data_IF_916506270623
#
_entry.id   IF_916506270623
#
_cell.length_a   1.000
_cell.length_b   1.000
_cell.length_c   1.000
_cell.angle_alpha   90.00
_cell.angle_beta   90.00
_cell.angle_gamma   90.00
#
_symmetry.space_group_name_H-M   'P 1'
#
loop_
_entity.id
_entity.type
_entity.pdbx_description
1 polymer ?
#
# COMPACT_ATOMS: atom_id res chain seq x y z
N UNK A 1 67.07 3.94 43.74
CA UNK A 1 65.91 3.35 42.57
C UNK A 1 64.41 3.33 43.13
N UNK A 2 63.72 2.43 43.59
CA UNK A 2 62.76 1.79 44.22
C UNK A 2 62.16 2.99 44.35
N UNK A 3 61.82 4.32 44.71
CA UNK A 3 61.60 5.47 44.79
C UNK A 3 61.00 6.17 43.78
N UNK A 4 61.63 6.10 42.59
CA UNK A 4 61.38 6.80 41.03
C UNK A 4 60.70 5.95 40.67
N UNK A 5 60.70 4.41 40.59
CA UNK A 5 59.96 4.00 39.93
C UNK A 5 57.93 3.70 40.50
N UNK A 6 57.88 4.22 41.39
CA UNK A 6 56.72 4.17 41.90
C UNK A 6 55.96 5.25 41.55
N UNK A 7 56.94 6.81 41.75
CA UNK A 7 56.79 7.98 41.26
C UNK A 7 56.33 8.13 39.49
N UNK A 8 56.68 7.21 38.59
CA UNK A 8 56.07 7.09 37.51
C UNK A 8 55.04 6.05 37.60
N UNK A 9 55.04 5.00 37.86
CA UNK A 9 54.01 4.33 38.01
C UNK A 9 52.40 5.16 38.84
N UNK A 10 52.20 6.35 39.35
CA UNK A 10 51.74 7.14 40.39
C UNK A 10 51.19 7.71 38.93
N UNK A 11 52.04 8.15 38.47
CA UNK A 11 52.17 9.44 37.36
C UNK A 11 51.43 8.84 36.09
N UNK A 12 51.80 7.39 35.42
CA UNK A 12 50.86 6.78 34.16
C UNK A 12 49.18 6.53 34.69
N UNK A 13 49.13 6.06 35.71
CA UNK A 13 47.61 6.13 36.23
C UNK A 13 47.01 7.05 36.87
N UNK A 14 47.12 8.21 36.93
CA UNK A 14 46.88 9.53 36.80
C UNK A 14 46.33 9.92 35.56
N UNK A 15 47.23 10.15 34.65
CA UNK A 15 47.15 10.31 33.26
C UNK A 15 45.86 9.45 32.57
N UNK A 16 45.97 7.95 33.03
CA UNK A 16 44.61 7.28 32.62
C UNK A 16 43.84 7.13 33.30
N UNK A 17 43.63 7.51 34.29
CA UNK A 17 42.04 7.57 35.18
C UNK A 17 41.57 9.28 34.03
N UNK A 18 42.55 10.51 34.26
CA UNK A 18 41.84 11.39 33.37
C UNK A 18 41.69 11.47 32.47
N UNK A 19 42.03 10.66 31.54
CA UNK A 19 41.97 9.80 30.17
C UNK A 19 40.39 9.60 29.86
N UNK A 20 39.81 8.66 30.91
CA UNK A 20 38.75 7.79 31.37
C UNK A 20 37.73 8.73 31.76
N UNK A 21 38.06 9.53 32.76
CA UNK A 21 37.21 10.72 32.97
C UNK A 21 36.48 12.05 31.98
N UNK A 22 37.63 11.84 31.17
CA UNK A 22 37.38 13.04 29.96
C UNK A 22 36.51 12.21 28.89
N UNK A 23 37.06 11.03 28.66
CA UNK A 23 35.99 9.99 27.91
C UNK A 23 34.90 9.89 28.36
N UNK A 24 34.31 9.49 29.72
CA UNK A 24 33.49 9.07 30.17
C UNK A 24 32.32 10.63 30.42
N UNK A 25 33.14 12.10 30.55
CA UNK A 25 32.33 13.40 30.14
C UNK A 25 31.73 13.62 28.93
N UNK A 26 32.84 13.20 28.01
CA UNK A 26 32.07 13.11 26.70
C UNK A 26 31.27 12.94 25.94
N UNK A 27 31.27 11.23 26.61
CA UNK A 27 30.37 10.26 26.45
C UNK A 27 28.67 10.72 27.24
N UNK A 28 28.87 11.20 28.33
CA UNK A 28 27.82 11.93 29.39
C UNK A 28 27.25 13.21 28.45
N UNK A 29 27.90 13.59 27.89
CA UNK A 29 27.61 15.12 27.08
C UNK A 29 26.98 14.75 26.00
N UNK A 30 27.07 14.00 25.54
CA UNK A 30 26.95 13.26 23.68
C UNK A 30 25.43 12.74 24.28
N UNK A 31 25.46 12.25 25.25
CA UNK A 31 24.00 11.25 25.86
C UNK A 31 22.86 12.33 26.21
N UNK A 32 23.18 13.55 27.07
CA UNK A 32 22.82 14.65 26.95
C UNK A 32 21.86 15.34 25.79
N UNK A 33 23.35 15.51 24.94
CA UNK A 33 22.84 16.36 23.49
C UNK A 33 21.77 15.75 22.57
N UNK A 34 22.00 14.16 22.87
CA UNK A 34 20.84 13.61 22.10
C UNK A 34 19.70 12.99 22.90
N UNK A 35 19.51 13.44 24.22
CA UNK A 35 18.13 13.34 24.65
C UNK A 35 17.83 14.40 24.37
N UNK A 36 18.17 15.89 24.79
CA UNK A 36 17.94 17.38 24.18
C UNK A 36 17.42 17.51 23.01
N UNK A 37 17.54 16.72 22.32
CA UNK A 37 17.25 16.82 20.60
C UNK A 37 15.98 16.08 20.55
N UNK A 38 15.75 14.94 21.42
CA UNK A 38 15.03 14.19 21.43
C UNK A 38 13.42 15.26 21.97
N UNK A 39 13.80 15.45 23.40
CA UNK A 39 13.12 16.64 23.85
C UNK A 39 12.73 17.68 23.50
N UNK A 40 13.42 18.64 22.53
CA UNK A 40 13.32 19.64 21.62
C UNK A 40 12.60 19.48 20.53
N UNK A 41 12.24 17.65 19.87
CA UNK A 41 11.07 17.30 18.94
C UNK A 41 10.02 17.52 19.96
N UNK A 42 9.52 16.90 21.13
CA UNK A 42 8.31 16.96 21.54
C UNK A 42 7.88 18.23 22.26
N UNK A 43 8.69 19.00 21.93
CA UNK A 43 8.04 20.73 23.06
C UNK A 43 7.53 21.51 21.59
N UNK A 44 7.42 21.20 20.55
CA UNK A 44 6.72 21.89 19.74
C UNK A 44 5.58 21.45 19.36
N UNK A 45 4.44 21.89 19.92
CA UNK A 45 3.04 21.75 19.54
C UNK A 45 2.46 21.27 18.65
N UNK A 46 2.05 20.26 17.83
CA UNK A 46 1.98 19.90 16.40
C UNK A 46 0.38 20.78 15.86
N UNK A 47 0.84 21.22 15.06
CA UNK A 47 0.34 23.09 14.63
C UNK A 47 -1.70 21.73 14.04
N UNK A 48 -1.11 20.65 13.06
CA UNK A 48 -2.56 20.05 12.48
C UNK A 48 -2.54 18.50 13.72
N UNK A 49 -3.39 18.33 14.16
CA UNK A 49 -3.93 16.93 13.81
C UNK A 49 -4.92 16.34 12.92
N UNK A 50 -4.14 15.07 12.51
CA UNK A 50 -5.05 14.27 11.28
C UNK A 50 -5.21 12.65 12.01
N UNK A 51 -6.15 12.12 11.38
CA UNK A 51 -6.57 10.99 11.72
C UNK A 51 -6.39 10.10 10.33
N UNK A 52 -5.78 9.15 10.46
CA UNK A 52 -5.66 8.01 9.30
C UNK A 52 -6.61 6.62 9.86
N UNK A 53 -7.67 6.04 9.46
CA UNK A 53 -8.26 4.96 9.08
C UNK A 53 -7.99 4.02 8.16
N UNK A 54 -7.34 3.26 8.69
CA UNK A 54 -7.07 1.83 7.90
C UNK A 54 -7.69 0.74 8.24
N UNK A 55 -7.44 -0.36 7.06
CA UNK A 55 -8.00 -1.88 7.97
C UNK A 55 -6.77 -2.09 8.77
N UNK A 56 -6.86 -3.32 9.64
CA UNK A 56 -5.68 -4.37 10.20
C UNK A 56 -4.27 -3.49 9.15
N UNK A 57 -3.29 -3.17 10.28
CA UNK A 57 -1.58 -2.97 9.94
C UNK A 57 -0.88 -3.95 10.28
N UNK A 58 -1.09 -5.17 9.94
CA UNK A 58 -0.59 -6.38 10.30
C UNK A 58 0.37 -6.78 8.73
N UNK A 59 -0.73 -6.50 7.78
CA UNK A 59 -0.58 -6.60 6.22
C UNK A 59 0.84 -5.23 6.04
N UNK A 60 1.78 -6.70 5.10
CA UNK A 60 2.79 -5.24 4.50
C UNK A 60 2.67 -4.20 4.06
N UNK A 61 1.40 -4.09 2.71
CA UNK A 61 0.93 -3.41 2.17
C UNK A 61 0.49 -2.25 3.01
N UNK A 62 -0.39 -2.03 4.17
CA UNK A 62 -0.90 -1.17 5.26
C UNK A 62 0.45 -0.40 6.45
N UNK A 63 1.50 -1.57 6.40
CA UNK A 63 2.72 -0.93 7.47
C UNK A 63 3.26 0.33 6.81
N UNK A 64 3.68 -0.21 4.85
CA UNK A 64 4.14 0.29 4.07
C UNK A 64 3.21 1.92 3.89
N UNK A 65 2.09 1.99 3.70
CA UNK A 65 1.45 3.25 3.28
C UNK A 65 1.57 3.90 4.93
N UNK A 66 1.60 3.53 6.25
CA UNK A 66 1.40 4.07 7.27
C UNK A 66 2.87 4.71 7.35
N UNK A 67 4.23 3.98 7.03
CA UNK A 67 5.39 4.48 7.53
C UNK A 67 5.12 5.86 6.29
N UNK A 68 5.00 5.95 5.21
CA UNK A 68 4.89 7.29 4.29
C UNK A 68 4.24 8.23 4.77
N UNK A 69 2.75 7.96 5.56
CA UNK A 69 1.80 9.00 5.98
C UNK A 69 2.69 9.42 7.23
N UNK A 70 3.29 8.51 8.44
CA UNK A 70 4.48 8.87 9.36
C UNK A 70 5.54 9.79 8.94
N UNK A 71 6.49 9.44 7.87
CA UNK A 71 7.16 10.50 7.48
C UNK A 71 6.89 11.92 7.04
N UNK A 72 5.91 12.06 5.97
CA UNK A 72 4.90 13.28 6.03
C UNK A 72 4.93 13.59 7.27
N UNK A 73 4.41 12.97 8.29
CA UNK A 73 3.47 14.08 9.66
C UNK A 73 5.41 14.33 10.33
N UNK A 74 5.90 13.55 9.74
CA UNK A 74 7.67 14.14 10.87
C UNK A 74 8.32 14.89 9.99
N UNK A 75 8.04 14.93 8.66
CA UNK A 75 8.46 15.79 8.34
C UNK A 75 7.80 17.76 8.50
N UNK A 76 6.62 18.01 8.64
CA UNK A 76 5.44 18.52 8.85
C UNK A 76 4.92 18.82 9.95
N UNK A 77 5.68 18.21 11.14
CA UNK A 77 5.05 18.39 12.63
C UNK A 77 3.87 18.05 12.99
N UNK A 78 2.94 17.18 12.24
CA UNK A 78 1.56 16.78 12.40
C UNK A 78 1.49 15.54 13.26
N UNK A 79 0.92 15.84 14.34
CA UNK A 79 0.10 14.51 14.82
C UNK A 79 -0.91 13.61 14.48
N UNK A 80 -0.35 12.45 14.41
CA UNK A 80 -1.60 11.29 13.70
C UNK A 80 -1.71 10.51 14.84
N UNK A 81 -2.84 10.28 14.34
CA UNK A 81 -3.75 9.00 15.00
C UNK A 81 -4.13 8.24 14.16
N UNK A 82 -3.56 7.03 14.71
CA UNK A 82 -4.33 5.86 14.02
C UNK A 82 -5.20 4.88 14.44
N UNK A 83 -6.56 4.87 13.56
CA UNK A 83 -7.57 3.88 13.88
C UNK A 83 -7.57 3.21 13.07
N UNK A 84 -7.59 1.48 13.19
CA UNK A 84 -7.91 0.52 12.81
C UNK A 84 -9.44 0.06 12.69
N UNK A 85 -10.01 -0.15 10.75
CA UNK A 85 -11.43 -0.48 10.83
C UNK A 85 -11.26 -2.00 10.94
N UNK A 86 -12.95 -1.76 11.46
CA UNK A 86 -13.41 -3.67 11.05
C UNK A 86 -13.62 -3.45 9.81
N UNK A 87 -14.56 -4.86 9.62
CA UNK A 87 -14.80 -4.87 8.85
C UNK A 87 -16.32 -4.07 8.19
N UNK A 88 -17.10 -4.10 9.18
CA UNK A 88 -18.51 -3.01 9.07
C UNK A 88 -17.88 -1.57 8.95
N UNK A 89 -16.48 -1.35 9.08
CA UNK A 89 -16.05 0.43 9.40
C UNK A 89 -17.07 1.10 10.21
N UNK A 90 -17.29 0.26 11.38
CA UNK A 90 -18.14 0.90 12.46
C UNK A 90 -17.50 2.12 12.86
N UNK A 91 -16.20 2.13 13.58
CA UNK A 91 -15.27 2.88 13.45
C UNK A 91 -15.47 4.72 12.90
N UNK A 92 -15.93 4.57 12.24
CA UNK A 92 -15.77 6.23 11.12
C UNK A 92 -17.55 6.34 11.43
N UNK A 93 -17.93 5.88 12.47
CA UNK A 93 -19.29 6.63 12.67
C UNK A 93 -18.86 7.85 14.20
N UNK A 94 -17.09 7.56 14.85
CA UNK A 94 -16.87 8.68 15.46
C UNK A 94 -16.00 9.40 14.81
N UNK A 95 -15.54 9.25 13.49
CA UNK A 95 -14.64 10.17 12.90
C UNK A 95 -14.93 12.01 13.11
N UNK A 96 -16.16 11.98 12.84
CA UNK A 96 -16.62 13.71 13.04
C UNK A 96 -16.48 14.25 14.09
N UNK A 97 -16.01 13.11 14.58
CA UNK A 97 -16.11 13.70 16.22
C UNK A 97 -15.14 13.21 16.90
N UNK A 98 -14.02 13.35 16.31
CA UNK A 98 -12.52 12.80 16.97
C UNK A 98 -12.10 14.34 17.30
N UNK A 99 -12.56 15.53 16.31
CA UNK A 99 -11.42 16.72 16.88
C UNK A 99 -10.90 16.71 15.83
N UNK A 100 -10.31 16.46 15.11
CA UNK A 100 -9.14 16.11 13.94
C UNK A 100 -9.41 17.05 13.06
N UNK A 101 -8.41 18.14 12.60
CA UNK A 101 -7.91 19.24 11.54
C UNK A 101 -8.38 18.53 10.00
N UNK A 102 -8.14 17.08 9.84
CA UNK A 102 -8.37 16.35 8.65
C UNK A 102 -8.48 14.60 8.74
N UNK A 103 -9.13 14.04 8.06
CA UNK A 103 -9.37 12.52 8.51
C UNK A 103 -9.31 12.04 6.69
N UNK A 104 -8.03 10.90 6.69
CA UNK A 104 -8.07 9.99 5.67
C UNK A 104 -8.18 9.02 5.94
N UNK A 105 -9.21 7.96 4.93
CA UNK A 105 -9.58 6.89 5.03
C UNK A 105 -9.15 6.16 3.82
N UNK A 106 -8.57 4.55 4.02
CA UNK A 106 -8.65 3.62 3.33
C UNK A 106 -9.86 2.54 3.20
N UNK A 107 -10.93 2.84 2.75
CA UNK A 107 -12.08 2.32 3.21
C UNK A 107 -12.34 1.22 2.14
N UNK A 108 -12.65 -0.10 2.87
CA UNK A 108 -12.72 -1.39 1.93
C UNK A 108 -14.49 -1.94 2.43
N UNK A 109 -15.05 -1.04 2.19
CA UNK A 109 -16.65 -0.93 2.05
C UNK A 109 -17.73 0.22 1.38
N UNK A 110 -18.13 -0.52 0.09
CA UNK A 110 -18.63 0.32 -0.81
C UNK A 110 -20.60 0.60 -0.23
N UNK A 111 -20.46 0.37 0.91
CA UNK A 111 -22.02 -0.08 1.32
C UNK A 111 -22.82 1.43 1.44
N UNK A 112 -24.23 1.76 1.87
CA UNK A 112 -24.54 2.74 1.66
C UNK A 112 -24.59 3.89 2.50
N UNK A 113 -24.47 2.93 4.02
CA UNK A 113 -24.21 3.24 5.08
C UNK A 113 -23.06 4.10 5.01
N UNK A 114 -21.74 3.22 4.44
CA UNK A 114 -20.70 4.14 4.87
C UNK A 114 -20.28 5.28 3.44
N UNK A 115 -21.08 5.37 2.62
CA UNK A 115 -21.60 6.55 1.87
C UNK A 115 -21.88 7.82 2.56
N UNK A 116 -23.58 7.20 3.56
CA UNK A 116 -24.15 8.13 4.09
C UNK A 116 -22.66 8.67 5.49
N UNK A 117 -21.83 7.83 5.88
CA UNK A 117 -20.84 8.37 6.89
C UNK A 117 -19.65 9.20 6.04
N UNK A 118 -19.60 8.75 4.94
CA UNK A 118 -18.36 9.65 4.30
C UNK A 118 -19.36 11.06 3.83
N UNK A 119 -20.36 10.69 3.50
CA UNK A 119 -21.01 12.43 2.93
C UNK A 119 -20.92 13.24 4.55
N UNK A 120 -21.00 12.52 5.87
CA UNK A 120 -21.05 13.53 7.02
C UNK A 120 -19.97 13.97 7.12
N UNK A 121 -19.07 13.63 7.18
CA UNK A 121 -17.46 14.01 7.22
C UNK A 121 -17.62 15.14 6.41
N UNK A 122 -17.16 14.71 4.90
CA UNK A 122 -16.76 15.61 3.85
C UNK A 122 -17.55 16.84 4.26
N UNK A 123 -19.26 17.14 4.94
CA UNK A 123 -20.05 17.52 4.94
C UNK A 123 -19.76 18.57 6.00
N UNK A 124 -19.47 17.87 6.81
CA UNK A 124 -18.13 18.89 8.03
C UNK A 124 -17.50 20.03 7.55
N UNK A 125 -16.24 20.36 8.20
CA UNK A 125 -15.22 21.56 7.91
C UNK A 125 -14.26 20.87 7.70
N UNK A 126 -14.56 19.46 8.45
CA UNK A 126 -13.30 18.52 8.53
C UNK A 126 -13.10 18.16 6.69
N UNK A 127 -11.46 18.25 6.62
CA UNK A 127 -11.40 17.98 5.09
C UNK A 127 -11.18 16.03 4.76
N UNK A 128 -11.56 15.85 3.88
CA UNK A 128 -11.43 14.17 4.06
C UNK A 128 -10.88 13.66 2.26
N UNK A 129 -10.03 13.08 2.78
CA UNK A 129 -9.15 11.96 1.55
C UNK A 129 -9.53 10.59 1.70
N UNK A 130 -10.04 9.87 0.61
CA UNK A 130 -9.84 8.31 0.53
C UNK A 130 -8.87 8.32 -0.51
N UNK A 131 -8.17 6.88 0.26
CA UNK A 131 -7.31 6.09 -0.50
C UNK A 131 -7.61 5.36 -1.13
N UNK A 132 -7.43 4.82 -2.34
CA UNK A 132 -7.44 3.72 -3.44
C UNK A 132 -8.76 3.44 -3.68
N UNK A 133 -9.60 3.03 -3.11
CA UNK A 133 -10.68 3.13 -3.74
C UNK A 133 -11.86 4.41 -3.35
N UNK A 134 -12.72 4.71 -4.54
CA UNK A 134 -13.40 5.51 -5.07
C UNK A 134 -14.67 5.23 -4.67
N UNK A 135 -15.44 5.92 -3.38
CA UNK A 135 -16.93 5.28 -2.69
C UNK A 135 -17.66 6.89 -3.19
N UNK A 136 -18.60 6.25 -3.90
CA UNK A 136 -19.16 7.75 -4.20
C UNK A 136 -19.85 8.42 -3.43
N UNK A 137 -20.20 9.85 -3.31
CA UNK A 137 -20.39 10.82 -2.11
C UNK A 137 -21.44 11.53 -2.81
N UNK A 138 -22.38 12.19 -1.90
CA UNK A 138 -22.70 13.25 -2.40
C UNK A 138 -22.40 14.87 -2.26
N UNK A 139 -20.85 15.02 -1.65
CA UNK A 139 -19.88 15.61 -1.07
C UNK A 139 -18.89 15.44 -1.60
N UNK A 140 -18.07 16.52 -2.05
CA UNK A 140 -16.66 16.17 -2.32
C UNK A 140 -15.92 15.93 -1.52
N UNK A 141 -14.84 15.10 -1.89
CA UNK A 141 -13.50 14.17 -1.14
C UNK A 141 -12.20 14.75 -2.25
N UNK A 142 -11.02 14.24 -1.74
CA UNK A 142 -10.12 13.98 -2.21
C UNK A 142 -9.45 12.67 -2.76
N UNK A 143 -9.36 12.27 -3.73
CA UNK A 143 -8.99 10.70 -4.03
C UNK A 143 -7.51 10.55 -3.89
N UNK A 144 -6.76 9.82 -3.67
CA UNK A 144 -5.51 9.28 -3.91
C UNK A 144 -5.51 7.39 -4.07
N UNK A 145 -4.86 7.46 -5.44
CA UNK A 145 -5.31 5.91 -5.79
C UNK A 145 -4.66 5.84 -7.33
N UNK A 146 -5.05 4.76 -8.06
CA UNK A 146 -4.09 3.98 -9.50
C UNK A 146 -5.03 4.86 -10.44
N UNK A 147 -5.04 5.18 -11.41
CA UNK A 147 -5.94 5.17 -12.51
C UNK A 147 -6.48 3.79 -13.24
N UNK A 148 -7.08 3.45 -12.38
CA UNK A 148 -8.22 1.82 -13.09
C UNK A 148 -8.03 1.81 -14.81
N UNK A 149 -8.64 3.23 -15.12
CA UNK A 149 -8.68 2.42 -17.03
C UNK A 149 -7.85 2.70 -17.64
N UNK A 150 -6.84 3.54 -17.07
CA UNK A 150 -5.22 3.58 -17.54
C UNK A 150 -4.36 2.13 -16.75
N UNK A 151 -4.64 1.60 -15.91
CA UNK A 151 -3.68 0.25 -15.37
C UNK A 151 -4.72 -0.71 -16.49
N UNK A 152 -6.00 -0.83 -16.64
CA UNK A 152 -6.55 -1.56 -17.87
C UNK A 152 -6.22 -1.73 -19.14
N UNK A 153 -5.98 -0.01 -19.74
CA UNK A 153 -5.56 -0.02 -20.82
C UNK A 153 -4.11 -0.34 -21.51
N UNK A 154 -2.75 -0.49 -20.00
CA UNK A 154 -1.60 -1.23 -20.31
C UNK A 154 -1.87 -2.68 -20.12
N UNK A 155 -2.39 -3.11 -19.29
CA UNK A 155 -2.98 -5.01 -19.06
C UNK A 155 -3.21 -4.88 -21.12
N UNK A 156 -4.53 -4.50 -21.73
CA UNK A 156 -4.60 -4.70 -22.64
C UNK A 156 -3.38 -4.24 -23.76
N UNK A 157 -2.56 -3.31 -23.88
CA UNK A 157 -1.73 -3.52 -24.28
C UNK A 157 -0.76 -4.59 -24.11
N UNK A 158 -0.36 -4.95 -23.10
CA UNK A 158 0.19 -6.38 -22.60
C UNK A 158 0.03 -7.30 -23.33
N UNK A 159 -1.18 -7.79 -23.97
CA UNK A 159 -1.57 -8.62 -23.85
C UNK A 159 -2.27 -8.84 -25.25
N UNK A 160 -2.06 -7.65 -26.09
CA UNK A 160 -2.35 -7.18 -27.60
C UNK A 160 -1.37 -7.79 -28.23
N UNK A 161 0.01 -7.67 -27.48
CA UNK A 161 1.75 -7.93 -28.25
C UNK A 161 1.87 -9.55 -28.28
N UNK A 162 0.98 -10.16 -27.73
CA UNK A 162 0.85 -11.60 -27.58
C UNK A 162 0.30 -12.53 -28.88
N UNK A 163 1.17 -12.88 -30.08
CA UNK A 163 0.60 -13.68 -31.19
C UNK A 163 -0.41 -14.29 -31.22
N UNK A 164 -0.70 -14.97 -29.74
CA UNK A 164 -1.76 -16.10 -29.79
C UNK A 164 -3.01 -15.66 -28.98
N UNK A 165 -4.07 -16.07 -29.70
CA UNK A 165 -5.43 -15.60 -28.93
C UNK A 165 -5.86 -15.72 -27.78
N UNK A 166 -6.00 -14.62 -26.93
CA UNK A 166 -6.24 -14.53 -25.31
C UNK A 166 -7.39 -14.94 -25.05
N UNK A 167 -7.34 -15.37 -23.78
CA UNK A 167 -9.16 -15.90 -23.55
C UNK A 167 -8.84 -15.46 -21.78
N UNK A 168 -9.01 -14.29 -21.45
CA UNK A 168 -8.68 -13.79 -20.29
C UNK A 168 -9.23 -13.76 -19.10
N UNK A 169 -9.96 -14.27 -17.91
CA UNK A 169 -10.13 -14.46 -16.51
C UNK A 169 -9.34 -13.04 -15.39
N UNK A 170 -10.31 -12.55 -15.49
CA UNK A 170 -9.97 -11.67 -14.15
C UNK A 170 -10.84 -11.51 -12.69
N UNK A 171 -9.51 -11.86 -11.67
CA UNK A 171 -10.25 -12.07 -10.49
C UNK A 171 -10.33 -10.95 -9.73
N UNK A 172 -10.93 -10.84 -9.11
CA UNK A 172 -11.57 -9.41 -7.92
C UNK A 172 -11.95 -10.18 -6.80
N UNK A 173 -10.95 -9.09 -6.00
CA UNK A 173 -11.26 -9.25 -4.34
C UNK A 173 -13.09 -8.95 -3.81
N UNK A 174 -13.50 -9.47 -3.28
CA UNK A 174 -14.84 -8.84 -2.38
C UNK A 174 -13.94 -8.25 -1.50
N UNK A 175 -12.94 -7.74 -0.93
CA UNK A 175 -12.24 -6.95 -0.08
C UNK A 175 -12.32 -5.44 -0.62
N UNK A 176 -12.51 -5.70 -1.77
CA UNK A 176 -11.76 -4.20 -2.16
C UNK A 176 -13.58 -3.33 -2.67
N UNK A 177 -13.90 -2.38 -1.59
CA UNK A 177 -15.04 -1.40 -2.06
C UNK A 177 -14.58 -0.62 -3.67
N UNK A 178 -15.46 -0.51 -3.56
CA UNK A 178 -16.16 0.11 -5.18
C UNK A 178 -15.64 -0.49 -6.20
N UNK A 179 -15.32 -2.14 -6.14
CA UNK A 179 -14.98 -3.28 -6.69
C UNK A 179 -15.98 -3.18 -8.02
N UNK A 180 -16.79 -2.71 -7.95
CA UNK A 180 -17.90 -2.76 -9.45
C UNK A 180 -17.16 -1.39 -10.81
N UNK A 181 -17.16 -0.48 -9.80
CA UNK A 181 -16.72 0.53 -10.37
C UNK A 181 -15.28 0.19 -10.94
N UNK A 182 -14.47 0.44 -10.67
CA UNK A 182 -13.24 -0.30 -10.36
C UNK A 182 -13.15 -1.42 -11.58
N UNK A 183 -13.70 -2.18 -11.20
CA UNK A 183 -13.64 -3.55 -12.49
C UNK A 183 -14.17 -2.90 -13.82
N UNK A 184 -15.18 -2.17 -13.84
CA UNK A 184 -15.65 -1.14 -15.18
C UNK A 184 -15.11 -0.53 -15.66
N UNK A 185 -13.83 0.06 -15.12
CA UNK A 185 -12.55 1.14 -15.38
C UNK A 185 -11.61 0.27 -16.02
N UNK A 186 -11.54 -1.07 -15.45
CA UNK A 186 -10.22 -1.79 -16.02
C UNK A 186 -10.74 -2.99 -17.20
N UNK A 187 -11.38 -3.41 -17.27
CA UNK A 187 -12.83 -4.48 -18.73
C UNK A 187 -12.69 -2.90 -19.46
N UNK A 188 -13.16 -1.73 -18.84
CA UNK A 188 -12.89 -0.50 -19.95
C UNK A 188 -11.30 -0.40 -20.94
N UNK A 189 -10.94 0.03 -19.74
CA UNK A 189 -9.29 -0.08 -20.59
C UNK A 189 -8.69 -0.66 -21.27
N UNK A 190 -8.78 -2.22 -20.77
CA UNK A 190 -8.54 -3.72 -21.43
C UNK A 190 -9.36 -3.65 -22.87
N UNK A 191 -10.25 -3.25 -22.77
CA UNK A 191 -11.43 -3.16 -24.23
C UNK A 191 -11.21 -1.76 -25.24
N UNK A 192 -10.34 -1.34 -24.66
CA UNK A 192 -10.25 0.23 -25.44
C UNK A 192 -8.72 0.10 -26.43
N UNK A 193 -7.68 -1.08 -25.93
CA UNK A 193 -6.51 -1.32 -26.35
C UNK A 193 -6.40 -2.77 -26.79
N UNK A 194 -7.32 -3.40 -26.56
CA UNK A 194 -7.13 -4.82 -27.00
C UNK A 194 -8.18 -4.47 -28.91
N UNK A 195 -7.46 -5.49 -29.42
CA UNK A 195 -8.27 -5.38 -30.62
C UNK A 195 -9.81 -6.76 -30.30
N UNK A 196 -11.01 -6.35 -30.38
CA UNK A 196 -12.02 -6.46 -30.26
C UNK A 196 -11.69 -8.45 -31.15
N UNK A 197 -11.21 -8.76 -32.12
CA UNK A 197 -10.60 -10.24 -32.60
C UNK A 197 -10.00 -11.38 -31.90
N UNK A 198 -9.08 -10.75 -30.92
CA UNK A 198 -8.34 -11.54 -30.13
C UNK A 198 -9.43 -11.84 -28.77
N UNK A 199 -10.05 -11.09 -28.49
CA UNK A 199 -11.02 -11.39 -27.10
C UNK A 199 -12.14 -11.95 -27.71
N UNK A 200 -12.62 -13.19 -27.44
CA UNK A 200 -14.46 -13.66 -26.83
C UNK A 200 -15.46 -12.50 -26.06
N UNK A 201 -14.62 -12.97 -25.02
CA UNK A 201 -15.36 -12.41 -24.01
C UNK A 201 -14.17 -12.16 -22.86
N UNK A 202 -14.19 -11.32 -22.10
CA UNK A 202 -13.31 -11.13 -20.35
C UNK A 202 -14.21 -11.62 -19.92
N UNK A 203 -13.94 -12.99 -19.18
CA UNK A 203 -14.23 -13.54 -17.95
C UNK A 203 -13.99 -13.15 -16.48
N UNK A 204 -14.86 -12.92 -15.79
CA UNK A 204 -14.50 -12.23 -14.04
C UNK A 204 -15.30 -13.21 -13.43
N UNK A 205 -13.89 -13.27 -12.35
CA UNK A 205 -14.60 -13.90 -11.05
C UNK A 205 -14.23 -13.16 -10.11
N UNK A 206 -15.06 -13.62 -9.03
CA UNK A 206 -14.97 -12.58 -7.24
C UNK A 206 -14.78 -13.71 -6.86
N UNK A 207 -13.84 -13.24 -5.93
CA UNK A 207 -13.32 -13.69 -4.36
C UNK A 207 -13.91 -13.88 -3.47
N UNK A 208 -14.00 -14.97 -2.37
CA UNK A 208 -14.53 -14.16 -1.16
C UNK A 208 -13.44 -14.19 -0.26
N UNK A 209 -13.34 -13.42 0.95
CA UNK A 209 -12.78 -12.96 1.94
C UNK A 209 -11.85 -14.59 2.57
N UNK A 210 -12.09 -15.71 2.19
CA UNK A 210 -10.98 -16.90 2.44
C UNK A 210 -9.82 -16.74 1.55
N UNK A 211 -8.51 -17.42 1.90
CA UNK A 211 -7.98 -17.77 0.84
C UNK A 211 -7.71 -19.33 0.06
N UNK A 212 -8.62 -19.31 0.58
CA UNK A 212 -8.91 -20.68 0.04
C UNK A 212 -10.15 -20.99 -1.18
N UNK A 213 -11.14 -19.67 -1.38
CA UNK A 213 -11.66 -19.63 -2.28
C UNK A 213 -11.26 -19.14 -4.18
N UNK A 214 -10.05 -18.35 -3.81
CA UNK A 214 -9.32 -18.36 -4.83
C UNK A 214 -8.70 -19.01 -5.71
N UNK A 215 -8.57 -20.28 -5.21
CA UNK A 215 -8.37 -21.84 -5.73
C UNK A 215 -9.48 -22.76 -5.89
N UNK A 216 -10.13 -22.48 -5.51
CA UNK A 216 -11.37 -23.27 -5.83
C UNK A 216 -12.39 -22.51 -6.90
N UNK A 217 -12.15 -21.21 -6.76
CA UNK A 217 -12.88 -20.74 -7.94
C UNK A 217 -12.42 -20.28 -9.44
N UNK A 218 -11.13 -20.28 -8.96
CA UNK A 218 -10.27 -20.51 -10.28
C UNK A 218 -10.39 -21.76 -10.62
N UNK A 219 -10.00 -22.94 -9.87
CA UNK A 219 -9.93 -24.09 -10.08
C UNK A 219 -11.31 -25.17 -11.13
N UNK A 220 -12.26 -24.08 -10.35
CA UNK A 220 -13.99 -24.74 -10.92
C UNK A 220 -14.12 -23.83 -12.41
N UNK A 221 -13.46 -22.78 -12.76
CA UNK A 221 -13.79 -21.96 -13.91
C UNK A 221 -12.94 -22.45 -14.91
N UNK A 222 -11.65 -22.93 -14.82
CA UNK A 222 -10.83 -23.40 -15.32
C UNK A 222 -11.72 -24.86 -15.73
N UNK A 223 -12.05 -26.08 -14.68
CA UNK A 223 -12.36 -27.02 -15.02
C UNK A 223 -13.74 -27.17 -16.59
N UNK A 224 -14.40 -26.13 -16.04
CA UNK A 224 -15.60 -25.57 -16.68
C UNK A 224 -15.88 -24.82 -18.17
N UNK A 225 -14.81 -23.93 -18.61
CA UNK A 225 -14.23 -23.35 -19.63
C UNK A 225 -12.43 -23.17 -19.75
N UNK A 226 -12.70 -24.32 -20.64
CA UNK A 226 -11.07 -25.05 -20.83
C UNK A 226 -10.47 -24.15 -21.88
N UNK A 227 -10.91 -22.99 -22.30
CA UNK A 227 -10.29 -22.08 -23.27
C UNK A 227 -9.58 -21.05 -22.48
N UNK A 228 -10.15 -20.38 -21.28
CA UNK A 228 -8.82 -19.44 -20.54
C UNK A 228 -7.61 -20.08 -20.34
N UNK A 229 -7.05 -18.69 -20.87
CA UNK A 229 -4.63 -19.47 -21.03
C UNK A 229 -4.49 -18.07 -20.27
N UNK A 230 -4.99 -16.92 -20.25
CA UNK A 230 -4.41 -16.03 -18.89
C UNK A 230 -5.67 -15.91 -17.59
N UNK A 231 -4.49 -15.27 -16.61
CA UNK A 231 -5.30 -15.05 -15.17
C UNK A 231 -4.79 -14.10 -14.91
N UNK A 232 -5.80 -12.70 -14.61
CA UNK A 232 -5.17 -11.87 -13.70
C UNK A 232 -5.83 -11.32 -12.72
N UNK A 233 -5.00 -11.28 -11.47
CA UNK A 233 -5.60 -11.07 -10.48
C UNK A 233 -5.64 -9.42 -9.66
N UNK A 234 -6.58 -8.90 -9.00
CA UNK A 234 -6.55 -7.78 -8.70
C UNK A 234 -5.83 -7.42 -7.16
N UNK A 235 -5.89 -8.59 -6.64
CA UNK A 235 -5.92 -8.66 -5.04
C UNK A 235 -4.16 -9.43 -4.98
N UNK A 236 -3.11 -8.58 -3.85
CA UNK A 236 -1.89 -10.20 -3.41
C UNK A 236 -2.30 -10.98 -2.70
N UNK A 237 -3.74 -10.95 -1.87
CA UNK A 237 -3.58 -12.71 -1.33
C UNK A 237 -4.02 -13.46 -2.16
N UNK A 238 -4.88 -13.17 -3.35
CA UNK A 238 -5.68 -14.09 -4.42
C UNK A 238 -4.41 -14.39 -5.04
N UNK A 239 -3.40 -13.25 -6.04
CA UNK A 239 -2.03 -14.18 -6.10
C UNK A 239 -1.49 -14.76 -5.65
N UNK A 240 -1.14 -14.66 -4.34
CA UNK A 240 -0.09 -15.77 -3.47
C UNK A 240 -0.73 -16.94 -3.39
N UNK A 241 -2.00 -16.95 -3.19
CA UNK A 241 -2.67 -18.82 -3.00
C UNK A 241 -3.09 -18.96 -4.15
N UNK A 242 -3.01 -18.51 -5.34
CA UNK A 242 -2.57 -19.65 -6.77
C UNK A 242 -1.45 -19.43 -7.06
N UNK A 243 -0.60 -18.49 -7.21
CA UNK A 243 0.43 -18.90 -7.54
C UNK A 243 1.49 -20.35 -6.25
N UNK A 244 1.12 -20.43 -5.00
CA UNK A 244 1.46 -21.44 -4.06
C UNK A 244 1.00 -22.53 -4.67
N UNK A 245 -0.50 -22.59 -5.19
CA UNK A 245 -1.26 -23.84 -5.55
C UNK A 245 -0.51 -24.67 -6.84
N UNK A 246 -0.41 -23.39 -7.64
CA UNK A 246 0.35 -24.11 -8.98
C UNK A 246 1.65 -24.23 -8.77
N UNK A 247 2.25 -24.27 -8.18
CA UNK A 247 3.62 -24.44 -7.37
C UNK A 247 3.36 -25.80 -6.71
N UNK A 248 2.62 -26.40 -5.93
CA UNK A 248 2.36 -27.52 -5.11
C UNK A 248 2.06 -28.36 -6.08
N UNK A 249 0.72 -28.11 -6.87
CA UNK A 249 0.26 -29.26 -7.95
C UNK A 249 1.38 -29.54 -9.46
N UNK A 250 2.57 -28.75 -9.36
CA UNK A 250 3.33 -28.78 -10.38
C UNK A 250 2.92 -28.30 -11.56
N UNK A 251 1.99 -27.44 -12.20
CA UNK A 251 1.31 -26.45 -12.93
C UNK A 251 1.59 -25.26 -13.47
N UNK A 252 2.83 -24.89 -13.12
CA UNK A 252 3.58 -23.81 -13.18
C UNK A 252 3.41 -23.60 -15.05
N UNK A 253 3.15 -22.54 -15.04
CA UNK A 253 3.71 -22.64 -16.95
C UNK A 253 1.93 -23.16 -17.37
N UNK A 254 1.51 -23.69 -17.00
CA UNK A 254 -0.07 -24.15 -17.70
C UNK A 254 -0.82 -22.57 -18.02
N UNK A 255 -1.18 -21.53 -17.52
CA UNK A 255 -1.74 -20.16 -17.69
C UNK A 255 -0.78 -19.00 -17.80
N UNK A 256 -0.64 -17.96 -18.74
CA UNK A 256 0.13 -16.83 -18.35
C UNK A 256 -0.83 -15.74 -17.07
N UNK A 257 -0.04 -15.53 -16.40
CA UNK A 257 -0.43 -15.03 -14.55
C UNK A 257 0.12 -13.58 -14.91
N UNK A 258 -0.56 -12.58 -14.75
CA UNK A 258 -0.43 -11.20 -14.59
C UNK A 258 -1.07 -11.17 -12.60
N UNK A 259 0.24 -11.13 -12.04
CA UNK A 259 -0.13 -10.80 -10.37
C UNK A 259 -0.61 -9.69 -10.37
N UNK A 260 -0.88 -9.35 -8.87
CA UNK A 260 -1.29 -8.07 -8.28
C UNK A 260 -0.64 -8.04 -6.56
N UNK A 261 0.45 -7.14 -6.43
CA UNK A 261 0.98 -7.05 -4.75
C UNK A 261 2.25 -6.09 -5.34
N UNK A 262 2.86 -5.91 -3.81
CA UNK A 262 4.22 -5.16 -3.60
C UNK A 262 5.09 -6.00 -2.48
N UNK A 263 4.70 -6.62 -1.89
CA UNK A 263 5.61 -8.11 -1.00
C UNK A 263 6.73 -8.69 -1.63
N UNK A 264 7.57 -8.70 -1.24
CA UNK A 264 8.90 -9.75 -1.45
C UNK A 264 8.55 -10.99 -1.69
N UNK A 265 7.58 -11.53 -1.15
CA UNK A 265 6.80 -12.62 -1.40
C UNK A 265 6.11 -12.83 -3.02
N UNK A 266 5.67 -11.92 -3.18
CA UNK A 266 4.77 -11.97 -4.57
C UNK A 266 5.59 -11.75 -5.68
N UNK A 267 6.80 -11.31 -5.20
CA UNK A 267 8.00 -10.66 -6.21
C UNK A 267 8.50 -11.83 -6.12
N UNK A 268 9.30 -12.68 -5.74
CA UNK A 268 9.76 -14.29 -5.64
C UNK A 268 9.16 -14.90 -6.88
N UNK A 269 7.84 -15.24 -6.70
CA UNK A 269 6.67 -15.96 -7.19
C UNK A 269 7.58 -15.35 -9.06
N UNK A 270 7.44 -13.86 -9.15
CA UNK A 270 7.83 -13.23 -10.39
C UNK A 270 9.44 -13.74 -11.02
N UNK A 271 10.27 -13.67 -10.09
CA UNK A 271 11.50 -13.96 -10.31
C UNK A 271 11.85 -15.48 -10.58
N UNK A 272 10.91 -16.79 -9.82
CA UNK A 272 10.90 -17.96 -10.19
C UNK A 272 10.21 -18.07 -11.62
N UNK A 273 9.16 -17.30 -12.00
CA UNK A 273 9.31 -17.51 -13.23
C UNK A 273 7.41 -18.11 -13.40
N UNK A 274 6.63 -18.33 -11.89
CA UNK A 274 5.05 -18.57 -11.61
C UNK A 274 4.51 -17.58 -12.26
N UNK A 275 4.47 -16.49 -12.08
CA UNK A 275 3.94 -15.39 -12.37
C UNK A 275 4.79 -14.65 -13.81
N UNK A 276 3.81 -14.08 -14.84
CA UNK A 276 4.19 -13.82 -16.23
C UNK A 276 4.81 -12.40 -16.28
N UNK A 277 3.89 -11.46 -15.15
CA UNK A 277 4.15 -10.42 -14.82
C UNK A 277 3.54 -10.09 -13.44
N UNK A 278 3.39 -8.50 -12.98
CA UNK A 278 3.48 -8.16 -11.58
C UNK A 278 2.97 -6.94 -11.66
N UNK A 279 1.53 -6.48 -11.10
CA UNK A 279 1.42 -5.06 -11.07
C UNK A 279 1.39 -4.94 -9.85
N UNK A 280 2.45 -3.51 -9.15
CA UNK A 280 2.43 -3.58 -8.01
C UNK A 280 2.32 -1.63 -7.93
N UNK A 281 1.57 -1.30 -6.78
CA UNK A 281 1.35 -0.19 -6.39
C UNK A 281 2.46 0.37 -4.99
N UNK A 282 2.72 1.31 -5.49
CA UNK A 282 2.98 2.03 -4.03
C UNK A 282 2.72 2.47 -3.16
N UNK A 283 2.24 1.98 -1.72
CA UNK A 283 1.67 1.64 -0.75
C UNK A 283 2.23 2.92 0.12
N UNK A 284 3.68 3.06 0.04
CA UNK A 284 4.58 4.58 1.03
C UNK A 284 3.82 5.70 0.24
N UNK A 285 3.60 5.86 -0.75
CA UNK A 285 3.44 7.05 -1.89
C UNK A 285 1.88 6.98 -1.92
N UNK A 286 1.07 5.90 -1.47
CA UNK A 286 -0.32 6.09 -1.27
C UNK A 286 -0.63 7.20 0.33
N UNK A 287 0.21 6.30 0.73
CA UNK A 287 0.41 6.99 2.86
C UNK A 287 0.32 8.09 2.51
N UNK A 288 1.56 8.68 1.48
CA UNK A 288 2.99 9.93 2.02
C UNK A 288 1.61 11.01 0.93
N UNK A 289 1.12 10.98 0.20
CA UNK A 289 0.41 11.69 -0.99
C UNK A 289 -0.77 11.74 0.08
N UNK A 290 -1.56 11.17 0.59
CA UNK A 290 -2.50 11.29 1.46
C UNK A 290 -2.49 12.25 2.69
N UNK A 291 -1.60 11.90 3.48
CA UNK A 291 -1.40 12.81 4.42
C UNK A 291 -0.76 14.23 3.52
N UNK A 292 -0.07 14.84 2.86
CA UNK A 292 0.33 16.12 2.27
C UNK A 292 -1.08 16.58 1.42
N UNK A 293 -1.74 15.94 0.96
CA UNK A 293 -3.57 16.32 0.34
C UNK A 293 -4.27 16.74 1.28
N UNK A 294 -4.29 16.07 2.80
CA UNK A 294 -4.95 16.31 3.74
C UNK A 294 -4.72 17.91 4.56
N UNK A 295 -3.05 17.96 4.64
CA UNK A 295 -2.43 19.01 5.19
C UNK A 295 -2.52 19.91 4.13
N UNK A 296 -2.57 19.60 2.98
CA UNK A 296 -2.73 21.25 1.64
C UNK A 296 -4.24 22.10 1.89
N UNK A 297 -4.84 20.80 1.80
CA UNK A 297 -6.59 21.67 2.17
C UNK A 297 -6.49 22.10 3.63
N UNK A 298 -5.73 21.57 4.86
CA UNK A 298 -6.03 22.23 5.98
C UNK A 298 -4.96 23.58 6.20
N UNK A 299 -4.09 23.58 5.04
CA UNK A 299 -2.98 24.80 5.09
C UNK A 299 -3.85 26.03 3.92
N UNK A 300 -4.29 25.57 3.14
CA UNK A 300 -4.28 26.23 2.06
C UNK A 300 -5.98 26.33 1.74
N UNK A 301 -6.60 25.68 2.40
CA UNK A 301 -8.34 25.35 2.08
C UNK A 301 -8.45 24.63 0.70
N UNK A 302 -7.05 24.29 -0.07
CA UNK A 302 -7.78 23.17 -1.44
C UNK A 302 -6.63 22.20 -1.48
N UNK A 303 -6.69 21.47 -2.56
CA UNK A 303 -5.72 20.41 -3.21
C UNK A 303 -6.28 19.89 -4.36
N UNK A 304 -5.74 19.34 -4.80
CA UNK A 304 -6.05 18.58 -6.21
C UNK A 304 -7.69 17.07 -5.84
N UNK A 305 -8.66 17.35 -6.26
CA UNK A 305 -9.67 16.43 -6.23
C UNK A 305 -9.17 15.15 -6.41
N UNK A 306 -8.25 14.60 -7.31
CA UNK A 306 -7.46 13.42 -7.21
C UNK A 306 -6.19 13.83 -7.61
N UNK A 307 -5.27 12.38 -7.36
CA UNK A 307 -3.74 12.27 -7.38
C UNK A 307 -3.64 11.07 -7.67
N UNK A 308 -3.25 10.47 -8.59
CA UNK A 308 -2.42 9.72 -9.26
C UNK A 308 -1.11 9.22 -8.69
N UNK A 309 -1.17 8.11 -8.17
CA UNK A 309 0.10 7.47 -7.58
C UNK A 309 0.96 6.84 -8.27
N UNK A 310 0.14 6.23 -9.36
CA UNK A 310 0.76 5.49 -10.71
C UNK A 310 0.90 3.76 -10.13
N UNK A 311 1.51 3.09 -11.24
CA UNK A 311 1.59 1.49 -10.88
C UNK A 311 3.11 1.43 -11.70
N UNK A 312 3.88 0.32 -11.09
CA UNK A 312 4.91 -0.23 -11.79
C UNK A 312 4.10 -2.05 -12.44
N UNK A 313 4.80 -2.04 -13.89
CA UNK A 313 4.26 -3.19 -14.34
C UNK A 313 5.66 -3.93 -14.65
N UNK A 314 5.84 -5.00 -13.24
CA UNK A 314 6.72 -5.83 -13.70
C UNK A 314 6.98 -7.09 -14.73
N UNK A 315 8.11 -7.11 -15.04
CA UNK A 315 7.69 -8.65 -16.09
C UNK A 315 8.49 -9.48 -15.51
N UNK A 316 8.69 -10.94 -15.99
CA UNK A 316 9.68 -11.60 -15.67
C UNK A 316 10.55 -11.52 -16.41
N UNK A 317 12.14 -10.99 -15.84
CA UNK A 317 13.72 -11.60 -16.54
C UNK A 317 13.24 -12.59 -17.44
N UNK A 318 13.38 -11.70 -18.88
CA UNK A 318 13.97 -12.97 -20.20
C UNK A 318 15.32 -13.17 -20.05
N UNK A 319 15.43 -14.35 -18.92
CA UNK A 319 16.68 -15.39 -18.87
C UNK A 319 17.79 -15.27 -20.19
N UNK A 320 18.44 -14.57 -20.43
CA UNK A 320 19.48 -14.49 -21.45
C UNK A 320 19.80 -16.07 -21.47
N UNK A 321 19.25 -17.06 -22.16
CA UNK A 321 19.78 -18.31 -22.37
C UNK A 321 20.73 -18.28 -23.37
N UNK A 322 22.06 -18.17 -22.97
CA UNK A 322 23.58 -18.63 -23.44
C UNK A 322 23.39 -19.60 -23.69
#
# INVERSE_FOLDING_TARGET
MKNSVNRIAIFIIIIFLSIVAVYSLFMSLSYVMKLTKQVQMQTETPEFHIAIYLPETTHSFFNSMLEGAMDFCGEEKIALSVHELDENSSQLFAAPYTGADGIVIYSFSDTKETAEILDKIAGSSTPLVLIDHAIPTNKPYTHIGVNNFELGCFIGEYLFNEQTAIFPLIVYSEKSPGMYAERELIEMGIKSTASYKLFDSILCAVTSQNMLDAEEIVSSILSTRSRTNTIIFTNEDDTLAYAKMLVEQNKVGMHKIIGFGSSDAVKEYLDKGVLDALISVDSYQLGYQALQSVFEICQNGNTSSYVNTGFDFLKKSEDTQK
#
